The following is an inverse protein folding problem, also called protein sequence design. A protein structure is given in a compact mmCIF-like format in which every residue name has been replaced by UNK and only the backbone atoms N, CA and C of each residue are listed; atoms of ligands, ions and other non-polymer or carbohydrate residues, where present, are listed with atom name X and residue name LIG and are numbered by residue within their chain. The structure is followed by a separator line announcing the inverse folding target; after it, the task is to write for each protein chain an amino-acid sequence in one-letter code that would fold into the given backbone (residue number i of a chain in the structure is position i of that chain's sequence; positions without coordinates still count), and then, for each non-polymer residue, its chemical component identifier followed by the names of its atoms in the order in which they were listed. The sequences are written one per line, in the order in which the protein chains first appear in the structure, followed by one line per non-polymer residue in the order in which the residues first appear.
data_IF_438960538756
#
_entry.id   IF_438960538756
#
_cell.length_a   1.000
_cell.length_b   1.000
_cell.length_c   1.000
_cell.angle_alpha   90.00
_cell.angle_beta   90.00
_cell.angle_gamma   90.00
#
_symmetry.space_group_name_H-M   'P 1'
#
loop_
_entity.id
_entity.type
_entity.pdbx_description
1 polymer ?
#
# COMPACT_ATOMS: atom_id res chain seq x y z
N UNK A 1 5.87 -19.94 7.03
CA UNK A 1 5.98 -18.70 6.37
C UNK A 1 4.86 -18.56 5.43
N UNK A 2 4.44 -17.45 6.29
CA UNK A 2 2.91 -17.38 5.46
C UNK A 2 2.80 -16.51 4.38
N UNK A 3 1.88 -16.73 4.16
CA UNK A 3 0.89 -16.20 2.40
C UNK A 3 1.44 -14.78 2.37
N UNK A 4 1.83 -14.61 1.23
CA UNK A 4 2.38 -13.79 0.42
C UNK A 4 1.15 -12.96 0.06
N UNK A 5 0.69 -11.92 1.08
CA UNK A 5 0.20 -10.97 0.55
C UNK A 5 0.55 -9.86 -0.32
N UNK A 6 -0.03 -10.20 -1.63
CA UNK A 6 0.55 -9.54 -2.87
C UNK A 6 -1.34 -8.66 -3.41
N UNK A 7 -1.34 -7.46 -2.89
CA UNK A 7 -2.04 -6.17 -4.21
C UNK A 7 -1.82 -6.61 -5.32
N UNK A 8 -2.95 -6.83 -6.35
CA UNK A 8 -2.61 -6.40 -7.67
C UNK A 8 -3.45 -5.14 -8.00
N UNK A 9 -2.93 -3.88 -8.27
CA UNK A 9 -3.96 -2.91 -8.88
C UNK A 9 -4.19 -3.26 -10.45
N UNK A 10 -5.46 -2.59 -10.74
CA UNK A 10 -5.83 -2.48 -11.43
C UNK A 10 -4.99 -0.76 -12.18
N UNK A 11 -5.33 -0.46 -13.85
CA UNK A 11 -4.30 0.42 -14.57
C UNK A 11 -5.29 1.98 -13.90
N UNK A 12 -6.44 1.53 -13.32
CA UNK A 12 -7.22 2.37 -12.68
C UNK A 12 -6.62 2.75 -11.44
N UNK A 13 -6.74 1.98 -10.71
CA UNK A 13 -5.94 1.91 -9.19
C UNK A 13 -4.87 2.82 -8.90
N UNK A 14 -4.35 2.05 -10.09
CA UNK A 14 -2.78 3.17 -9.91
C UNK A 14 -3.02 4.33 -10.44
N UNK A 15 -3.27 5.06 -10.94
CA UNK A 15 -4.15 5.77 -11.65
C UNK A 15 -4.84 7.12 -10.26
N UNK A 16 -5.82 6.20 -9.32
CA UNK A 16 -6.38 6.70 -8.26
C UNK A 16 -5.56 6.55 -7.08
N UNK A 17 -4.33 5.73 -7.15
CA UNK A 17 -3.31 6.23 -6.12
C UNK A 17 -2.53 7.01 -6.42
N UNK A 18 -1.89 7.65 -7.54
CA UNK A 18 -1.48 8.26 -7.97
C UNK A 18 -1.64 9.93 -8.25
N UNK A 19 -2.97 9.79 -8.34
CA UNK A 19 -3.61 11.07 -7.61
C UNK A 19 -3.61 11.82 -6.11
N UNK A 20 -3.96 10.58 -5.62
CA UNK A 20 -3.87 10.34 -4.13
C UNK A 20 -2.52 11.17 -3.89
N UNK A 21 -1.35 10.80 -4.64
CA UNK A 21 0.20 11.40 -4.38
C UNK A 21 0.27 12.90 -4.55
N UNK A 22 -0.35 13.27 -5.80
CA UNK A 22 -0.37 14.62 -6.18
C UNK A 22 -1.54 15.47 -5.00
N UNK A 23 -2.96 14.78 -4.88
CA UNK A 23 -3.75 15.79 -3.73
C UNK A 23 -3.09 16.46 -2.62
N UNK A 24 -3.26 17.17 -2.50
CA UNK A 24 -3.43 17.87 -1.14
C UNK A 24 -3.81 17.08 0.17
N UNK A 25 -3.77 15.90 0.74
CA UNK A 25 -3.83 14.84 1.13
C UNK A 25 -2.76 14.59 2.38
N UNK A 26 -3.35 14.70 3.38
CA UNK A 26 -2.13 14.66 4.48
C UNK A 26 -1.58 13.46 4.50
N UNK A 27 -0.05 13.64 4.63
CA UNK A 27 1.20 12.50 4.22
C UNK A 27 1.21 11.28 4.74
N UNK A 28 -0.12 10.84 5.89
CA UNK A 28 -0.41 9.63 6.08
C UNK A 28 -0.97 8.86 4.97
N UNK A 29 -1.65 9.90 4.23
CA UNK A 29 -2.45 8.81 2.94
C UNK A 29 -1.50 8.95 1.56
N UNK A 30 -0.56 9.30 1.58
CA UNK A 30 0.63 9.65 0.72
C UNK A 30 1.57 8.29 1.28
N UNK A 31 1.61 8.06 2.45
CA UNK A 31 2.18 6.80 2.94
C UNK A 31 1.79 5.85 2.53
N UNK A 32 0.78 5.62 3.26
CA UNK A 32 -0.77 4.16 2.32
C UNK A 32 -0.65 3.92 1.26
N UNK A 33 -0.56 5.47 0.28
CA UNK A 33 -0.66 4.96 -1.17
C UNK A 33 0.55 4.27 -1.56
N UNK A 34 1.75 4.40 -1.56
CA UNK A 34 3.24 4.35 -1.88
C UNK A 34 3.33 2.83 -1.19
N UNK A 35 2.88 2.49 0.01
CA UNK A 35 2.68 0.95 0.44
C UNK A 35 2.25 0.44 -0.49
N UNK A 36 0.78 0.63 -0.73
CA UNK A 36 -0.05 -0.22 -1.51
C UNK A 36 0.94 -0.49 -3.33
N UNK A 37 1.66 0.70 -3.57
CA UNK A 37 1.93 0.88 -4.48
C UNK A 37 3.24 -0.54 -4.86
N UNK A 38 4.20 -0.07 -4.05
CA UNK A 38 5.26 -1.09 -3.70
C UNK A 38 5.27 -2.81 -3.34
N UNK A 39 3.80 -2.74 -2.77
CA UNK A 39 3.18 -3.83 -2.85
C UNK A 39 3.13 -4.90 -3.60
N UNK A 40 2.17 -4.05 -4.76
CA UNK A 40 1.81 -4.40 -5.93
C UNK A 40 3.11 -4.51 -6.89
N UNK A 41 3.93 -4.20 -7.18
CA UNK A 41 5.60 -4.49 -7.46
C UNK A 41 6.16 -5.18 -7.26
N UNK A 42 5.48 -5.79 -5.86
CA UNK A 42 5.92 -7.42 -5.46
C UNK A 42 6.96 -7.10 -4.40
N UNK A 43 7.42 -6.28 -3.75
CA UNK A 43 7.83 -5.63 -2.38
C UNK A 43 7.28 -6.54 -1.36
N UNK A 44 8.04 -7.11 -0.52
CA UNK A 44 7.56 -7.83 0.74
C UNK A 44 7.24 -6.87 1.49
N UNK A 45 6.51 -7.23 2.44
CA UNK A 45 5.73 -6.52 3.56
C UNK A 45 6.85 -5.81 4.86
N UNK A 46 8.01 -6.92 4.95
CA UNK A 46 8.48 -6.45 5.76
C UNK A 46 9.86 -5.61 5.13
N UNK A 47 9.97 -5.71 3.87
CA UNK A 47 10.66 -4.67 3.03
C UNK A 47 10.44 -3.14 3.26
N UNK A 48 9.00 -3.05 3.07
CA UNK A 48 8.36 -1.93 2.96
C UNK A 48 7.80 -1.22 4.53
N UNK A 49 7.84 -2.67 5.43
CA UNK A 49 7.59 -2.11 7.20
C UNK A 49 9.13 -0.99 7.50
N UNK A 50 10.43 -1.80 6.98
CA UNK A 50 11.56 -0.91 7.66
C UNK A 50 11.94 0.04 6.54
N UNK A 51 11.17 0.13 5.24
CA UNK A 51 11.06 1.78 4.67
C UNK A 51 10.61 2.75 5.27
N UNK A 52 9.39 2.23 5.64
CA UNK A 52 8.42 3.48 6.37
C UNK A 52 9.15 3.50 8.00
N UNK A 53 9.84 2.30 8.26
CA UNK A 53 9.75 2.44 9.86
C UNK A 53 8.37 1.81 10.61
N UNK A 54 7.71 1.22 10.06
CA UNK A 54 6.60 0.68 10.26
C UNK A 54 6.68 -0.32 10.87
N UNK A 55 5.86 -1.29 11.35
CA UNK A 55 5.47 -2.45 11.99
C UNK A 55 5.08 -3.49 10.59
N UNK A 56 5.68 -4.46 10.76
CA UNK A 56 4.82 -5.56 9.02
C UNK A 56 3.13 -5.52 9.72
N UNK A 57 2.65 -5.21 10.86
CA UNK A 57 1.22 -5.69 11.39
C UNK A 57 0.79 -4.87 10.76
N UNK A 58 1.33 -3.19 10.73
CA UNK A 58 0.85 -2.23 10.15
C UNK A 58 0.71 -2.20 8.51
N UNK A 59 1.40 -2.97 8.26
CA UNK A 59 1.65 -2.84 6.64
C UNK A 59 0.46 -3.93 6.09
N UNK A 60 0.49 -5.05 6.83
CA UNK A 60 -0.69 -6.08 6.50
C UNK A 60 -1.66 -5.08 6.68
N UNK A 61 -2.43 -4.57 7.85
CA UNK A 61 -3.50 -3.45 8.52
C UNK A 61 -4.00 -2.77 7.13
N UNK A 62 -2.66 -2.26 6.37
CA UNK A 62 -3.21 -0.93 5.67
C UNK A 62 -3.41 -1.88 4.07
N UNK A 63 -2.97 -2.66 3.92
CA UNK A 63 -3.25 -4.25 2.56
C UNK A 63 -4.49 -4.60 2.84
N UNK A 64 -4.98 -5.13 3.78
CA UNK A 64 -6.25 -5.62 3.98
C UNK A 64 -7.15 -4.48 3.93
N UNK A 65 -7.13 -3.07 4.65
CA UNK A 65 -8.07 -2.60 4.30
C UNK A 65 -8.10 -1.51 3.28
N UNK A 66 -6.98 -2.09 2.37
CA UNK A 66 -7.20 -1.62 0.87
C UNK A 66 -7.86 -2.86 0.21
N UNK A 67 -7.87 -3.94 0.24
CA UNK A 67 -8.38 -5.25 -0.52
C UNK A 67 -10.04 -5.46 0.13
N UNK A 68 -10.60 -4.61 1.33
CA UNK A 68 -11.78 -4.82 2.07
C UNK A 68 -12.85 -3.58 0.95
N UNK A 69 -11.61 -2.34 1.25
CA UNK A 69 -12.14 -1.06 0.79
C UNK A 69 -11.90 -0.78 -1.01
N UNK A 70 -12.33 -2.51 -1.69
CA UNK A 70 -12.09 -2.13 -3.28
C UNK A 70 -13.47 -2.26 -3.57
N UNK A 71 -14.16 -1.39 -3.55
CA UNK A 71 -15.08 -0.75 -3.77
C UNK A 71 -15.04 -1.03 -6.21
#
# INVERSE_FOLDING_TARGET
MGARLRVFLTGEQDKTLFKLRTADVPQKVKDRAEVIRLNSQGWYVEKIATYFNWTAQTVREVLHKWEKDRI
#
